data_IF_596361246095
#
_entry.id   IF_596361246095
#
_cell.length_a   1.000
_cell.length_b   1.000
_cell.length_c   1.000
_cell.angle_alpha   90.00
_cell.angle_beta   90.00
_cell.angle_gamma   90.00
#
_symmetry.space_group_name_H-M   'P 1'
#
loop_
_entity.id
_entity.type
_entity.pdbx_description
1 polymer ?
#
# COMPACT_ATOMS: atom_id res chain seq x y z
N UNK A 1 -21.73 29.48 -0.45
CA UNK A 1 -21.66 30.05 0.93
C UNK A 1 -20.22 29.29 1.07
N UNK A 2 -19.42 30.71 0.96
CA UNK A 2 -17.77 30.43 0.77
C UNK A 2 -17.59 29.78 2.60
N UNK A 3 -17.13 28.69 2.32
CA UNK A 3 -16.45 27.55 3.16
C UNK A 3 -15.45 28.62 4.37
N UNK A 4 -15.60 29.05 5.38
CA UNK A 4 -14.58 29.71 6.26
C UNK A 4 -13.15 29.03 6.18
N UNK A 5 -12.19 30.13 6.06
CA UNK A 5 -11.07 29.34 5.94
C UNK A 5 -10.47 28.53 7.22
N UNK A 6 -9.61 27.74 6.99
CA UNK A 6 -9.41 26.75 8.08
C UNK A 6 -8.98 27.12 9.38
N UNK A 7 -8.28 26.99 10.11
CA UNK A 7 -7.56 27.15 11.23
C UNK A 7 -6.53 26.29 11.70
N UNK A 8 -5.11 26.35 11.64
CA UNK A 8 -4.18 25.28 11.59
C UNK A 8 -3.63 25.50 13.39
N UNK A 9 -3.27 24.14 13.60
CA UNK A 9 -2.53 23.91 14.76
C UNK A 9 -1.05 24.51 14.15
N UNK A 10 -0.41 24.68 15.62
CA UNK A 10 0.83 26.01 15.29
C UNK A 10 2.11 24.55 15.36
N UNK A 11 1.62 23.36 16.42
CA UNK A 11 2.80 22.41 16.51
C UNK A 11 2.73 21.37 15.22
N UNK A 12 3.88 20.98 15.16
CA UNK A 12 4.10 20.11 14.24
C UNK A 12 3.32 18.79 14.65
N UNK A 13 3.24 17.59 13.18
CA UNK A 13 2.64 16.66 13.12
C UNK A 13 3.15 15.78 13.03
N UNK A 14 3.22 14.67 13.33
CA UNK A 14 3.85 13.73 12.74
C UNK A 14 3.19 11.85 12.13
N UNK A 15 3.23 11.74 11.45
CA UNK A 15 2.48 10.48 11.02
C UNK A 15 3.10 9.21 10.42
N UNK A 16 2.77 8.25 10.85
CA UNK A 16 3.93 6.98 10.23
C UNK A 16 2.60 6.41 9.65
N UNK A 17 3.31 5.73 8.10
CA UNK A 17 2.46 5.07 7.00
C UNK A 17 2.98 3.84 7.01
N UNK A 18 2.12 2.62 6.83
CA UNK A 18 2.97 1.18 6.95
C UNK A 18 3.18 1.49 5.56
N UNK A 19 3.92 0.27 4.82
CA UNK A 19 4.18 -0.17 3.40
C UNK A 19 2.76 -1.26 3.20
N UNK A 20 2.68 -1.60 1.73
CA UNK A 20 0.82 -2.40 1.50
C UNK A 20 1.34 -2.90 0.15
N UNK A 21 1.02 -4.16 0.52
CA UNK A 21 0.90 -5.33 -0.47
C UNK A 21 -0.30 -5.69 -1.24
N UNK A 22 -0.39 -5.34 -2.55
CA UNK A 22 -2.12 -5.68 -2.66
C UNK A 22 -1.91 -6.83 -3.64
N UNK A 23 -3.53 -7.22 -3.96
CA UNK A 23 -3.70 -8.68 -4.51
C UNK A 23 -3.96 -9.85 -3.75
N UNK A 24 -2.78 -10.03 -3.25
CA UNK A 24 -2.40 -11.01 -2.72
C UNK A 24 -2.41 -12.67 -2.81
N UNK A 25 -2.10 -12.70 -4.78
CA UNK A 25 -2.61 -13.73 -5.41
C UNK A 25 -3.15 -13.19 -5.87
N UNK A 26 -4.76 -14.07 -5.98
CA UNK A 26 -5.96 -14.03 -6.74
C UNK A 26 -6.94 -12.86 -6.43
N UNK A 27 -6.86 -11.69 -5.44
CA UNK A 27 -7.64 -11.11 -4.83
C UNK A 27 -6.82 -9.74 -5.43
N UNK A 28 -6.95 -9.51 -6.88
CA UNK A 28 -6.90 -8.34 -7.74
C UNK A 28 -7.70 -7.43 -7.98
N UNK A 29 -6.95 -6.29 -7.88
CA UNK A 29 -7.63 -5.21 -7.10
C UNK A 29 -8.67 -5.03 -6.32
N UNK A 30 -8.50 -6.08 -5.01
CA UNK A 30 -9.32 -6.16 -3.77
C UNK A 30 -8.93 -6.29 -2.77
N UNK A 31 -7.73 -7.15 -2.49
CA UNK A 31 -7.41 -7.43 -1.31
C UNK A 31 -5.98 -6.37 -1.18
N UNK A 32 -5.69 -6.07 0.30
CA UNK A 32 -4.59 -5.35 0.70
C UNK A 32 -4.31 -5.58 1.94
N UNK A 33 -2.65 -5.65 2.15
CA UNK A 33 -2.17 -6.00 3.39
C UNK A 33 -1.54 -5.02 3.92
N UNK A 34 -0.98 -4.72 4.95
CA UNK A 34 -0.24 -3.76 6.11
C UNK A 34 0.86 -4.38 6.34
N UNK A 35 2.13 -4.10 6.25
CA UNK A 35 3.27 -4.33 6.25
C UNK A 35 4.06 -3.71 7.52
N UNK A 36 5.28 -4.57 8.04
CA UNK A 36 5.56 -3.04 9.72
C UNK A 36 7.03 -2.78 9.08
N UNK A 37 6.68 -2.01 7.82
CA UNK A 37 7.99 -1.17 7.39
C UNK A 37 7.02 0.41 7.72
N UNK A 38 7.79 0.83 7.53
CA UNK A 38 6.83 2.30 7.66
C UNK A 38 7.67 3.57 7.45
N UNK A 39 6.57 4.63 6.43
CA UNK A 39 7.46 5.92 6.00
C UNK A 39 7.11 6.99 7.19
N UNK A 40 7.62 7.94 7.08
CA UNK A 40 7.44 8.80 8.70
C UNK A 40 7.21 10.54 7.91
N UNK A 41 6.18 10.60 8.35
CA UNK A 41 6.26 12.38 7.63
C UNK A 41 6.06 13.04 8.85
N UNK A 42 6.80 14.28 8.81
CA UNK A 42 6.47 15.47 9.64
C UNK A 42 6.22 16.56 8.86
N UNK A 43 4.82 17.61 9.57
CA UNK A 43 4.52 18.52 8.96
C UNK A 43 4.64 20.01 10.18
N UNK A 44 4.55 21.07 9.71
CA UNK A 44 4.49 22.11 10.40
C UNK A 44 3.98 23.30 9.63
N UNK A 45 2.75 23.82 10.36
CA UNK A 45 2.27 25.08 9.28
C UNK A 45 3.40 26.16 9.61
N UNK A 46 3.63 27.23 9.01
CA UNK A 46 4.87 28.12 8.89
C UNK A 46 3.84 29.54 9.06
N UNK A 47 4.14 30.51 9.24
CA UNK A 47 3.51 31.88 9.09
C UNK A 47 4.24 32.55 7.71
N UNK A 48 5.18 32.18 6.91
CA UNK A 48 5.64 33.06 5.82
C UNK A 48 5.15 32.13 4.74
N UNK A 49 4.79 32.41 3.12
CA UNK A 49 4.38 31.98 2.53
C UNK A 49 5.52 31.62 1.67
N UNK A 50 5.78 29.92 1.60
CA UNK A 50 7.08 28.87 1.74
C UNK A 50 6.48 27.49 1.78
N UNK A 51 7.35 26.62 0.90
CA UNK A 51 7.28 25.38 1.06
C UNK A 51 8.42 24.71 0.99
N UNK A 52 8.93 24.64 2.46
CA UNK A 52 9.83 23.70 3.00
C UNK A 52 10.05 22.30 3.26
N UNK A 53 10.66 21.45 2.06
CA UNK A 53 10.55 20.15 2.15
C UNK A 53 11.76 19.40 2.03
N UNK A 54 12.09 18.61 2.78
CA UNK A 54 13.21 17.80 2.78
C UNK A 54 12.73 16.08 2.43
N UNK A 55 13.45 15.36 2.40
CA UNK A 55 13.36 14.03 1.96
C UNK A 55 14.89 12.99 1.81
N UNK A 56 14.45 12.04 3.40
CA UNK A 56 15.43 11.39 3.68
C UNK A 56 15.32 9.82 3.15
N UNK A 57 16.19 8.88 2.84
CA UNK A 57 16.41 7.93 2.62
C UNK A 57 15.39 7.49 1.23
N UNK A 58 14.76 6.73 1.16
CA UNK A 58 14.33 5.97 -0.38
C UNK A 58 13.77 7.53 -1.14
N UNK A 59 14.40 7.10 -2.66
CA UNK A 59 14.02 8.12 -3.37
C UNK A 59 14.34 10.02 -2.90
N UNK A 60 15.18 9.95 -2.10
CA UNK A 60 16.21 11.29 -1.32
C UNK A 60 16.42 12.13 -2.81
N UNK A 61 16.94 11.38 -3.77
CA UNK A 61 18.26 12.00 -4.87
C UNK A 61 17.16 12.26 -6.05
N UNK A 62 16.09 11.84 -5.84
CA UNK A 62 14.74 11.86 -7.23
C UNK A 62 13.69 12.90 -6.85
N UNK A 63 12.90 12.84 -5.97
CA UNK A 63 11.92 13.30 -5.43
C UNK A 63 11.87 14.45 -5.20
N UNK A 64 10.72 15.59 -5.90
CA UNK A 64 10.51 16.65 -5.83
C UNK A 64 10.23 17.37 -4.83
N UNK A 65 11.25 18.33 -4.87
CA UNK A 65 11.39 19.41 -3.51
C UNK A 65 10.08 20.70 -3.41
N UNK A 66 9.08 20.08 -4.34
CA UNK A 66 8.50 21.18 -5.05
C UNK A 66 6.68 20.64 -4.74
N UNK A 67 5.48 21.51 -4.97
CA UNK A 67 4.04 20.91 -4.86
C UNK A 67 3.92 19.66 -5.73
N UNK A 68 5.56 19.03 -7.00
CA UNK A 68 4.73 18.01 -7.67
C UNK A 68 5.30 17.22 -6.94
N UNK A 69 5.82 17.12 -5.59
CA UNK A 69 5.86 15.86 -4.45
C UNK A 69 4.58 15.63 -4.09
N UNK A 70 4.47 14.02 -4.22
CA UNK A 70 3.06 13.28 -3.72
C UNK A 70 2.58 13.56 -2.60
N UNK A 71 3.33 13.36 -1.80
CA UNK A 71 3.39 13.43 -0.11
C UNK A 71 2.67 15.23 -0.29
N UNK A 72 3.02 15.59 -1.26
CA UNK A 72 2.82 17.82 -0.83
C UNK A 72 1.37 17.45 -1.52
N UNK A 73 0.81 17.08 -2.48
CA UNK A 73 -0.30 17.22 -3.01
C UNK A 73 -1.13 16.46 -2.73
N UNK A 74 -0.81 15.17 -1.97
CA UNK A 74 -2.01 14.79 -1.46
C UNK A 74 -2.32 15.62 0.00
N UNK A 75 -1.35 16.35 0.61
CA UNK A 75 -1.75 17.09 2.15
C UNK A 75 -2.45 18.47 1.59
N UNK A 76 -1.94 18.90 0.34
CA UNK A 76 -2.70 20.32 -0.61
C UNK A 76 -4.23 19.80 -0.84
N UNK A 77 -4.61 18.50 -1.51
CA UNK A 77 -5.95 17.99 -1.49
C UNK A 77 -6.13 17.99 -0.53
N UNK A 78 -5.96 17.27 0.83
CA UNK A 78 -6.61 17.33 2.18
C UNK A 78 -7.00 19.23 2.65
N UNK A 79 -6.30 19.78 2.52
CA UNK A 79 -6.51 21.31 2.73
C UNK A 79 -7.45 21.58 2.33
N UNK A 80 -7.25 21.53 0.98
CA UNK A 80 -8.81 22.00 -0.18
C UNK A 80 -9.65 21.49 0.02
N UNK A 81 -10.66 20.26 0.65
CA UNK A 81 -11.38 19.52 0.67
C UNK A 81 -11.69 20.11 2.51
N UNK A 82 -10.44 20.62 2.90
CA UNK A 82 -10.80 21.54 4.86
C UNK A 82 -11.00 22.95 4.70
N UNK A 83 -11.35 23.39 3.40
CA UNK A 83 -11.35 24.78 3.20
C UNK A 83 -10.22 25.84 2.79
N UNK A 84 -9.10 25.38 2.37
CA UNK A 84 -8.21 25.79 2.34
C UNK A 84 -6.27 25.69 2.64
N UNK A 85 -5.87 26.11 1.92
CA UNK A 85 -3.98 25.67 2.77
C UNK A 85 -3.59 26.78 3.56
N UNK A 86 -2.67 26.24 4.37
CA UNK A 86 -1.06 27.40 5.15
C UNK A 86 -1.09 28.55 4.07
N UNK A 87 -0.68 29.41 4.94
CA UNK A 87 0.15 30.45 3.94
C UNK A 87 1.52 29.74 3.71
N UNK A 88 2.36 28.59 5.23
CA UNK A 88 3.37 27.88 4.39
C UNK A 88 3.35 26.48 5.19
N UNK A 89 4.22 25.53 4.82
CA UNK A 89 4.01 24.64 5.17
C UNK A 89 5.76 23.92 5.50
N UNK A 90 6.04 23.73 6.36
CA UNK A 90 7.66 22.82 6.26
C UNK A 90 7.51 21.10 6.65
N UNK A 91 7.45 20.50 5.39
CA UNK A 91 7.60 19.10 5.55
C UNK A 91 9.09 17.95 5.67
N UNK A 92 9.00 16.94 6.05
CA UNK A 92 9.99 16.15 6.13
C UNK A 92 9.34 14.89 5.87
N UNK A 93 9.88 14.32 5.10
CA UNK A 93 9.75 12.43 4.78
C UNK A 93 10.65 11.89 4.84
N UNK A 94 10.70 10.82 6.15
CA UNK A 94 11.81 9.68 6.46
C UNK A 94 11.23 8.44 5.56
N UNK A 95 11.74 8.53 4.60
CA UNK A 95 11.36 7.46 3.61
C UNK A 95 12.12 5.87 3.85
N UNK A 96 11.32 4.65 4.14
CA UNK A 96 12.23 3.69 4.21
C UNK A 96 11.09 2.86 3.15
N UNK A 97 10.56 2.73 2.87
CA UNK A 97 9.47 1.55 1.55
C UNK A 97 10.23 2.26 0.25
N UNK A 98 11.03 1.07 -0.33
CA UNK A 98 11.25 1.19 -1.61
C UNK A 98 10.44 1.56 -2.85
N UNK A 99 10.58 2.31 -3.90
CA UNK A 99 9.82 2.90 -5.08
C UNK A 99 9.86 2.01 -5.96
N UNK A 100 8.34 1.81 -6.48
CA UNK A 100 8.36 0.72 -7.45
C UNK A 100 8.80 -0.51 -7.40
N UNK A 101 8.16 -1.21 -6.61
CA UNK A 101 8.82 -2.48 -5.70
C UNK A 101 7.15 -2.95 -5.57
N UNK A 102 6.08 -2.79 -5.70
CA UNK A 102 5.16 -2.90 -5.60
C UNK A 102 5.07 -3.50 -3.46
N UNK A 103 5.23 -2.42 -3.04
CA UNK A 103 5.24 -2.22 -1.50
C UNK A 103 4.36 -0.94 -1.33
N UNK A 104 3.66 -0.33 -2.23
CA UNK A 104 3.26 1.09 -1.61
C UNK A 104 3.36 2.31 -1.36
N UNK A 105 4.38 2.50 -2.02
CA UNK A 105 5.30 3.82 -1.85
C UNK A 105 4.04 4.77 -1.61
N UNK A 106 3.84 4.90 -2.98
CA UNK A 106 2.56 5.84 -3.58
C UNK A 106 1.50 5.87 -2.42
N UNK A 107 0.75 5.06 -1.85
CA UNK A 107 -0.08 4.35 -1.13
C UNK A 107 0.45 5.74 0.18
N UNK A 108 1.37 5.36 0.70
CA UNK A 108 2.09 5.60 1.80
C UNK A 108 1.92 7.20 1.98
N UNK A 109 2.44 7.80 0.68
CA UNK A 109 2.55 9.40 0.72
C UNK A 109 1.56 10.11 0.68
N UNK A 110 0.22 9.62 -0.32
CA UNK A 110 -1.20 9.58 -0.05
C UNK A 110 -1.97 9.94 1.27
N UNK A 111 -1.81 8.49 1.54
CA UNK A 111 -2.72 8.20 2.92
C UNK A 111 -1.89 9.42 4.35
N UNK A 112 -0.59 9.75 3.71
CA UNK A 112 0.41 10.28 4.92
C UNK A 112 -0.25 11.73 4.77
N UNK A 113 0.00 12.41 3.22
CA UNK A 113 -0.21 13.41 3.20
C UNK A 113 -1.77 13.81 3.63
N UNK A 114 -2.47 13.36 3.41
CA UNK A 114 -4.00 13.39 3.82
C UNK A 114 -4.19 13.13 5.36
N UNK A 115 -3.90 12.58 5.93
CA UNK A 115 -3.71 12.51 7.44
C UNK A 115 -2.86 13.74 7.97
N UNK A 116 -1.98 14.12 7.54
CA UNK A 116 -1.39 15.50 7.76
C UNK A 116 -2.21 16.37 7.81
N UNK A 117 -2.83 16.84 6.62
CA UNK A 117 -3.81 17.65 6.71
C UNK A 117 -4.87 18.01 7.65
N UNK A 118 -5.29 16.34 8.11
CA UNK A 118 -6.50 16.52 8.98
C UNK A 118 -6.25 16.43 10.20
N UNK A 119 -4.74 16.25 10.66
CA UNK A 119 -4.17 16.39 11.82
C UNK A 119 -4.10 18.18 12.44
N UNK A 120 -3.37 18.56 11.14
CA UNK A 120 -3.25 19.90 11.18
C UNK A 120 -4.14 20.98 11.15
N UNK A 121 -5.60 20.79 10.71
CA UNK A 121 -6.61 21.25 10.88
C UNK A 121 -7.37 21.00 11.98
N UNK A 122 -7.51 22.43 12.84
CA UNK A 122 -8.02 22.02 14.04
C UNK A 122 -9.78 21.32 14.01
N UNK A 123 -10.55 21.13 13.09
CA UNK A 123 -11.55 20.70 12.96
C UNK A 123 -11.23 19.43 12.09
N UNK A 124 -10.24 18.76 11.61
CA UNK A 124 -9.61 18.20 10.68
C UNK A 124 -10.65 17.06 10.82
N UNK A 125 -10.48 16.36 11.70
CA UNK A 125 -11.07 15.43 11.79
C UNK A 125 -12.44 14.61 11.79
N UNK A 126 -13.23 15.91 12.66
CA UNK A 126 -14.62 16.27 12.21
C UNK A 126 -15.52 16.09 11.22
N UNK A 127 -14.60 17.13 10.15
CA UNK A 127 -14.99 17.24 8.68
C UNK A 127 -14.47 16.02 7.57
N UNK A 128 -13.23 15.81 8.10
CA UNK A 128 -13.04 13.96 7.35
C UNK A 128 -12.78 13.08 7.83
N UNK A 129 -13.72 12.55 7.85
CA UNK A 129 -13.48 11.05 8.26
C UNK A 129 -12.94 10.26 7.30
N UNK A 130 -12.64 8.80 7.69
CA UNK A 130 -11.99 7.86 7.11
C UNK A 130 -12.77 7.52 6.39
N UNK A 131 -13.31 7.31 5.88
CA UNK A 131 -14.39 6.84 4.56
C UNK A 131 -14.36 8.49 3.64
N UNK A 132 -14.09 9.24 4.17
CA UNK A 132 -13.83 10.63 3.21
C UNK A 132 -12.43 10.17 2.90
N UNK A 133 -11.53 10.27 3.88
CA UNK A 133 -10.07 9.84 3.37
C UNK A 133 -9.82 8.93 2.63
N UNK A 134 -10.92 7.84 2.39
CA UNK A 134 -10.53 6.87 1.73
C UNK A 134 -11.19 6.94 0.23
N UNK A 135 -11.94 7.89 0.14
CA UNK A 135 -12.36 8.59 -1.10
C UNK A 135 -11.73 9.76 -1.84
N UNK A 136 -10.86 10.75 -1.13
CA UNK A 136 -9.86 11.18 -1.54
C UNK A 136 -8.41 10.29 -1.91
N UNK A 137 -7.72 9.65 -1.29
CA UNK A 137 -6.78 8.88 -1.86
C UNK A 137 -7.12 7.77 -2.68
N UNK A 138 -8.08 7.68 -2.76
CA UNK A 138 -8.41 6.44 -3.75
C UNK A 138 -8.91 6.90 -5.17
N UNK A 139 -9.52 8.42 -5.36
CA UNK A 139 -9.26 9.41 -6.33
C UNK A 139 -7.62 9.83 -6.90
N UNK A 140 -6.99 10.29 -5.80
CA UNK A 140 -5.81 9.72 -6.21
C UNK A 140 -4.65 8.66 -6.84
N UNK A 141 -4.80 7.89 -6.08
CA UNK A 141 -4.27 6.76 -6.71
C UNK A 141 -4.91 5.76 -7.92
N UNK A 142 -5.88 5.89 -7.89
CA UNK A 142 -6.89 5.16 -9.33
C UNK A 142 -7.41 4.26 -8.99
N UNK A 143 -7.20 3.04 -7.38
CA UNK A 143 -7.58 1.91 -7.24
C UNK A 143 -7.73 2.22 -5.55
N UNK A 144 -8.39 1.21 -4.90
CA UNK A 144 -8.83 1.62 -3.61
C UNK A 144 -7.80 0.37 -2.39
N UNK A 145 -7.08 -0.52 -3.08
CA UNK A 145 -6.63 -1.51 -2.24
C UNK A 145 -5.11 -0.91 -1.11
N UNK A 146 -4.44 -0.69 -1.89
CA UNK A 146 -3.22 -0.07 -1.16
C UNK A 146 -3.30 0.86 -0.61
N UNK A 147 -4.12 2.23 -0.63
CA UNK A 147 -4.48 2.92 0.29
C UNK A 147 -6.12 2.62 1.61
N UNK A 148 -6.74 1.52 0.92
CA UNK A 148 -7.56 1.14 2.05
C UNK A 148 -6.46 0.40 3.35
N UNK A 149 -5.47 -0.81 2.83
CA UNK A 149 -4.67 -1.05 3.60
C UNK A 149 -3.33 -0.03 4.14
N UNK A 150 -3.30 0.67 3.81
CA UNK A 150 -2.53 2.05 4.40
C UNK A 150 -3.27 2.97 5.35
N UNK A 151 -4.27 2.95 5.12
CA UNK A 151 -5.35 3.64 6.36
C UNK A 151 -5.78 2.54 7.59
N UNK A 152 -6.16 1.36 7.43
CA UNK A 152 -6.39 0.73 8.03
C UNK A 152 -5.97 -0.42 8.66
N UNK A 153 -4.62 -0.61 8.10
CA UNK A 153 -3.91 -1.41 8.72
C UNK A 153 -4.33 -3.41 8.26
N UNK A 154 -3.77 -4.13 9.49
CA UNK A 154 -3.86 -5.69 8.79
C UNK A 154 -4.22 -5.84 7.79
N UNK A 155 -4.91 -6.96 7.14
CA UNK A 155 -5.96 -7.24 5.70
C UNK A 155 -7.27 -6.60 5.48
N UNK A 156 -7.28 -5.74 4.13
CA UNK A 156 -8.51 -5.10 3.62
C UNK A 156 -8.73 -5.92 2.59
N UNK A 157 -10.63 -6.10 2.23
CA UNK A 157 -11.28 -6.05 1.37
C UNK A 157 -12.00 -5.11 0.77
N UNK A 158 -11.09 -4.66 -0.21
CA UNK A 158 -12.09 -2.95 -0.81
C UNK A 158 -12.15 -3.39 -2.44
N UNK A 159 -13.59 -2.80 -2.72
CA UNK A 159 -14.07 -2.70 -3.97
C UNK A 159 -14.85 -0.96 -4.44
N UNK A 160 -15.40 -0.78 -5.03
CA UNK A 160 -15.47 0.68 -6.00
C UNK A 160 -17.04 -0.07 -6.18
N UNK A 161 -17.59 1.05 -5.75
CA UNK A 161 -19.33 0.54 -5.64
C UNK A 161 -20.17 2.28 -5.84
N UNK A 162 -21.04 2.04 -7.15
CA UNK A 162 -21.68 3.05 -7.80
C UNK A 162 -22.59 3.48 -6.54
N UNK A 163 -22.91 4.69 -6.15
CA UNK A 163 -23.29 5.29 -5.02
C UNK A 163 -24.12 6.56 -6.18
N UNK A 164 -25.38 6.29 -6.61
CA UNK A 164 -26.26 7.17 -7.58
C UNK A 164 -25.31 7.81 -8.29
N UNK A 165 -24.87 6.96 -9.40
CA UNK A 165 -23.80 7.59 -10.40
C UNK A 165 -22.27 7.94 -10.14
N UNK A 166 -21.89 8.17 -8.89
CA UNK A 166 -20.67 8.38 -8.69
C UNK A 166 -20.34 6.87 -8.23
N UNK A 167 -18.48 6.33 -8.50
CA UNK A 167 -18.02 5.12 -8.22
C UNK A 167 -17.18 5.64 -6.84
N UNK A 168 -17.71 5.55 -5.50
CA UNK A 168 -17.33 5.26 -4.41
C UNK A 168 -16.60 3.92 -4.02
N UNK A 169 -15.01 4.41 -3.46
CA UNK A 169 -14.82 2.90 -2.50
C UNK A 169 -15.57 2.40 -1.11
N UNK A 170 -15.35 1.06 -1.30
CA UNK A 170 -15.80 0.88 0.05
C UNK A 170 -14.46 -0.08 0.67
N UNK A 171 -14.05 -0.40 1.61
CA UNK A 171 -13.13 -1.35 2.56
C UNK A 171 -13.85 -2.12 3.63
N UNK A 172 -13.59 -3.25 3.83
CA UNK A 172 -13.81 -4.03 5.34
C UNK A 172 -12.22 -4.36 5.86
N UNK A 173 -12.23 -4.39 7.00
CA UNK A 173 -11.13 -5.07 7.39
C UNK A 173 -11.44 -6.50 7.87
N UNK A 174 -9.96 -7.17 7.84
CA UNK A 174 -9.60 -8.53 8.32
C UNK A 174 -8.91 -9.00 9.27
N UNK A 175 -9.01 -9.19 10.27
CA UNK A 175 -8.04 -9.87 11.52
C UNK A 175 -7.47 -10.55 11.16
N UNK A 176 -5.76 -10.66 10.96
CA UNK A 176 -5.14 -11.66 10.28
C UNK A 176 -4.94 -11.95 11.32
N UNK A 177 -4.71 -13.64 11.21
CA UNK A 177 -4.20 -15.08 12.13
C UNK A 177 -2.84 -14.29 13.02
N UNK A 178 -2.26 -14.00 14.41
CA UNK A 178 -1.26 -13.59 14.49
C UNK A 178 -0.05 -14.94 14.22
N UNK A 179 -0.54 -15.40 13.43
CA UNK A 179 0.80 -16.35 13.20
C UNK A 179 1.32 -15.99 11.93
N UNK A 180 0.89 -15.09 11.49
CA UNK A 180 1.05 -15.02 9.82
C UNK A 180 2.02 -13.69 10.06
N UNK A 181 3.03 -13.99 8.95
CA UNK A 181 4.62 -13.08 9.36
C UNK A 181 4.32 -13.17 7.41
N UNK A 182 5.66 -11.93 7.01
CA UNK A 182 5.78 -12.29 5.92
C UNK A 182 7.11 -12.10 5.33
N UNK A 183 7.36 -12.64 3.74
CA UNK A 183 8.74 -12.12 3.85
C UNK A 183 9.02 -11.40 2.23
N UNK A 184 9.36 -10.10 2.36
CA UNK A 184 9.60 -9.80 0.98
C UNK A 184 10.76 -9.61 0.37
N UNK A 185 10.92 -10.23 -0.72
CA UNK A 185 12.09 -10.06 -2.08
C UNK A 185 11.98 -9.44 -3.04
N UNK A 186 12.79 -8.09 -1.98
CA UNK A 186 13.02 -6.86 -2.91
C UNK A 186 14.04 -7.09 -3.90
N UNK A 187 13.68 -6.65 -5.08
CA UNK A 187 15.14 -6.52 -6.41
C UNK A 187 15.49 -5.34 -6.35
N UNK A 188 16.55 -5.34 -7.11
CA UNK A 188 17.02 -3.79 -6.87
C UNK A 188 16.34 -2.86 -8.19
N UNK A 189 15.62 -3.40 -8.54
CA UNK A 189 15.10 -3.12 -10.37
C UNK A 189 13.69 -2.49 -9.78
N UNK A 190 13.32 -1.48 -10.57
CA UNK A 190 11.86 -0.85 -10.44
C UNK A 190 11.15 -1.36 -11.77
N UNK A 191 9.73 -1.61 -11.64
CA UNK A 191 8.65 -2.01 -12.50
C UNK A 191 7.68 -0.57 -12.66
N UNK A 192 7.09 -0.05 -13.64
CA UNK A 192 5.82 1.29 -13.84
C UNK A 192 5.17 0.30 -13.64
N UNK A 193 3.75 0.22 -12.47
CA UNK A 193 3.12 0.11 -11.79
C UNK A 193 1.57 0.22 -13.46
N UNK A 194 1.91 1.04 -14.06
CA UNK A 194 1.26 1.55 -15.69
C UNK A 194 1.33 0.35 -16.08
N UNK A 195 2.88 0.51 -16.85
CA UNK A 195 3.11 -0.45 -17.62
C UNK A 195 2.88 -2.25 -17.41
N UNK A 196 2.93 -2.63 -15.99
CA UNK A 196 2.56 -4.06 -15.98
C UNK A 196 1.03 -4.01 -15.92
N UNK A 197 0.15 -3.36 -15.62
CA UNK A 197 -0.87 -3.31 -15.69
C UNK A 197 -1.60 -3.04 -17.44
N UNK A 198 -0.96 -2.91 -18.29
CA UNK A 198 -1.00 -2.88 -19.96
C UNK A 198 -0.93 -3.79 -20.07
N UNK A 199 0.07 -4.86 -19.53
CA UNK A 199 0.40 -6.77 -19.99
C UNK A 199 -1.11 -7.37 -19.97
N UNK A 200 -2.02 -7.00 -18.82
CA UNK A 200 -2.94 -7.81 -18.84
C UNK A 200 -4.04 -8.34 -20.40
N UNK A 201 -4.86 -9.04 -20.10
CA UNK A 201 -5.31 -9.48 -20.96
C UNK A 201 -7.12 -8.87 -21.12
N UNK A 202 -7.95 -8.64 -21.86
CA UNK A 202 -9.10 -8.42 -21.86
C UNK A 202 -10.00 -9.50 -21.03
N UNK A 203 -9.31 -11.17 -21.65
CA UNK A 203 -10.81 -11.70 -21.17
C UNK A 203 -9.48 -13.16 -20.70
N UNK A 204 -10.40 -13.67 -20.21
CA UNK A 204 -9.26 -14.71 -18.94
C UNK A 204 -10.39 -16.77 -19.40
N UNK A 205 -9.86 -17.43 -19.69
CA UNK A 205 -10.41 -18.66 -19.14
C UNK A 205 -11.61 -18.81 -18.52
N UNK A 206 -12.78 -19.25 -18.84
CA UNK A 206 -13.97 -19.29 -17.95
C UNK A 206 -13.63 -20.09 -16.95
N UNK A 207 -13.09 -21.27 -16.83
CA UNK A 207 -12.57 -22.03 -16.13
C UNK A 207 -11.58 -21.64 -15.16
N UNK A 208 -10.38 -20.96 -15.56
CA UNK A 208 -9.47 -19.92 -14.47
C UNK A 208 -10.34 -19.29 -13.62
N UNK A 209 -11.49 -18.29 -14.04
CA UNK A 209 -11.75 -17.73 -13.20
C UNK A 209 -12.67 -18.41 -12.12
N UNK A 210 -13.44 -19.70 -12.34
CA UNK A 210 -13.79 -20.31 -11.65
C UNK A 210 -12.91 -20.89 -10.64
N UNK A 211 -11.56 -21.17 -10.66
CA UNK A 211 -10.57 -21.49 -9.90
C UNK A 211 -10.22 -19.96 -8.94
N UNK A 212 -10.19 -18.88 -9.45
CA UNK A 212 -9.61 -17.64 -9.15
C UNK A 212 -10.71 -17.30 -8.02
N UNK A 213 -11.39 -17.15 -8.12
CA UNK A 213 -12.95 -16.99 -7.05
C UNK A 213 -13.24 -18.21 -5.77
N UNK A 214 -12.43 -19.30 -6.04
CA UNK A 214 -12.82 -20.08 -5.15
C UNK A 214 -10.97 -19.47 -4.07
N UNK A 215 -9.80 -19.53 -5.32
CA UNK A 215 -9.36 -19.28 -4.38
C UNK A 215 -9.19 -18.00 -3.61
N UNK A 216 -9.92 -16.32 -4.02
CA UNK A 216 -10.16 -15.64 -3.50
C UNK A 216 -11.07 -16.06 -2.06
N UNK A 217 -12.47 -16.26 -2.30
CA UNK A 217 -12.86 -16.90 -1.19
C UNK A 217 -12.27 -17.40 -0.05
N UNK A 218 -11.30 -18.40 -0.25
CA UNK A 218 -10.39 -19.20 0.71
C UNK A 218 -9.94 -18.39 1.37
N UNK A 219 -8.84 -17.38 0.48
CA UNK A 219 -8.13 -16.19 0.93
C UNK A 219 -8.83 -15.67 2.42
N UNK A 220 -9.87 -15.24 2.09
CA UNK A 220 -10.59 -14.77 3.74
C UNK A 220 -10.12 -15.34 4.57
N UNK A 221 -10.61 -16.88 4.42
CA UNK A 221 -10.12 -17.51 5.30
C UNK A 221 -9.24 -18.21 6.00
N UNK A 222 -8.28 -18.46 5.11
CA UNK A 222 -6.82 -18.50 5.38
C UNK A 222 -6.58 -17.90 6.14
N UNK A 223 -6.37 -16.33 5.90
CA UNK A 223 -5.74 -15.16 6.38
C UNK A 223 -6.08 -15.03 7.70
N UNK A 224 -7.46 -15.13 8.50
CA UNK A 224 -8.13 -15.02 9.36
C UNK A 224 -8.05 -16.56 10.88
N UNK A 225 -7.78 -17.46 9.89
CA UNK A 225 -8.15 -18.69 10.59
C UNK A 225 -7.75 -19.88 10.27
N UNK A 226 -7.30 -20.00 9.18
CA UNK A 226 -6.60 -21.09 8.46
C UNK A 226 -5.45 -21.19 7.79
N UNK A 227 -4.18 -20.20 8.10
CA UNK A 227 -2.99 -20.41 7.45
C UNK A 227 -2.45 -21.22 6.82
N UNK A 228 -3.04 -22.75 7.59
CA UNK A 228 -2.36 -24.00 6.24
C UNK A 228 -2.81 -23.56 5.14
N UNK A 229 -3.80 -23.15 4.58
CA UNK A 229 -4.40 -22.91 3.35
C UNK A 229 -3.83 -21.28 2.62
N UNK A 230 -3.05 -20.75 3.09
CA UNK A 230 -2.41 -19.82 2.34
C UNK A 230 -1.40 -20.44 1.25
N UNK A 231 -1.45 -21.33 1.05
CA UNK A 231 -0.56 -22.04 -0.62
C UNK A 231 -1.82 -22.13 -1.46
N UNK A 232 -2.07 -22.47 -1.21
CA UNK A 232 -3.99 -22.32 -2.12
C UNK A 232 -4.30 -21.75 -2.05
N UNK A 233 -4.59 -20.74 -1.41
CA UNK A 233 -5.98 -19.15 -1.51
C UNK A 233 -4.73 -18.32 -1.64
N UNK A 234 -3.78 -18.41 -2.33
CA UNK A 234 -2.58 -17.62 -3.38
C UNK A 234 -2.28 -17.62 -4.35
N UNK A 235 -2.49 -19.02 -5.10
CA UNK A 235 -2.57 -18.99 -6.38
C UNK A 235 -3.76 -18.26 -6.89
N UNK A 236 -3.05 -17.30 -8.29
CA UNK A 236 -3.23 -16.50 -9.11
C UNK A 236 -3.82 -16.79 -10.56
N UNK A 237 -5.13 -16.90 -11.13
CA UNK A 237 -5.20 -16.67 -12.29
C UNK A 237 -5.19 -15.39 -13.54
N UNK A 238 -5.57 -14.26 -12.18
CA UNK A 238 -5.79 -12.93 -13.37
C UNK A 238 -4.94 -12.59 -13.68
N UNK A 239 -3.87 -12.02 -13.22
CA UNK A 239 -2.82 -11.32 -13.10
C UNK A 239 -0.97 -11.42 -13.30
N UNK A 240 -0.89 -12.66 -12.47
CA UNK A 240 0.67 -12.56 -12.12
C UNK A 240 1.56 -12.92 -13.74
N UNK A 241 0.51 -13.91 -13.84
CA UNK A 241 1.54 -14.69 -15.09
C UNK A 241 1.38 -13.71 -16.32
N UNK A 242 0.81 -12.96 -17.06
CA UNK A 242 0.19 -11.88 -17.88
C UNK A 242 1.73 -11.06 -17.89
N UNK A 243 2.07 -10.51 -16.42
CA UNK A 243 3.42 -9.81 -15.49
C UNK A 243 4.62 -10.47 -15.92
N UNK A 244 4.70 -11.68 -16.55
CA UNK A 244 6.36 -12.02 -16.62
C UNK A 244 7.19 -11.22 -16.99
N UNK A 245 6.96 -11.37 -18.49
CA UNK A 245 8.33 -10.42 -18.96
C UNK A 245 8.87 -9.17 -18.95
N UNK A 246 7.54 -8.63 -17.98
CA UNK A 246 8.37 -7.09 -17.47
C UNK A 246 9.28 -7.71 -16.20
N UNK A 247 9.37 -9.16 -15.23
CA UNK A 247 10.23 -9.11 -14.26
C UNK A 247 10.30 -10.90 -14.20
N UNK A 248 11.25 -11.19 -14.92
CA UNK A 248 11.46 -12.78 -15.34
C UNK A 248 12.00 -13.21 -14.30
N UNK A 249 12.94 -12.22 -13.35
CA UNK A 249 13.92 -12.87 -12.15
C UNK A 249 12.33 -13.11 -10.91
N UNK A 250 11.75 -12.03 -10.82
CA UNK A 250 10.52 -12.17 -9.79
C UNK A 250 9.63 -13.38 -10.12
N UNK A 251 9.34 -14.02 -11.20
CA UNK A 251 8.85 -15.03 -11.93
C UNK A 251 9.73 -16.32 -11.69
N UNK A 252 10.84 -16.48 -12.08
CA UNK A 252 11.57 -17.54 -11.44
C UNK A 252 12.00 -17.68 -9.92
N UNK A 253 11.82 -16.59 -9.59
CA UNK A 253 11.86 -16.83 -7.77
C UNK A 253 10.55 -17.69 -7.69
N UNK A 254 9.63 -17.24 -8.05
CA UNK A 254 8.07 -17.12 -7.76
C UNK A 254 7.35 -18.67 -8.11
N UNK A 255 8.25 -19.02 -9.17
CA UNK A 255 7.60 -20.46 -9.23
C UNK A 255 8.64 -21.72 -8.94
N UNK A 256 9.92 -20.88 -8.34
CA UNK A 256 10.86 -21.81 -7.19
C UNK A 256 10.24 -22.23 -5.87
N UNK A 257 9.71 -20.86 -5.12
CA UNK A 257 8.89 -21.04 -3.97
C UNK A 257 7.79 -21.81 -4.01
N UNK A 258 7.01 -21.58 -5.45
CA UNK A 258 6.02 -22.55 -5.24
C UNK A 258 5.85 -23.82 -5.46
N UNK A 259 6.71 -24.14 -6.38
CA UNK A 259 7.46 -25.73 -6.33
C UNK A 259 7.53 -26.39 -5.01
N UNK A 260 8.14 -25.50 -3.88
CA UNK A 260 8.73 -25.87 -2.93
C UNK A 260 7.37 -25.84 -1.51
N UNK A 261 6.26 -25.43 -2.60
CA UNK A 261 4.91 -25.59 -1.43
C UNK A 261 4.90 -23.77 -0.25
N UNK A 262 5.91 -22.91 -0.86
CA UNK A 262 5.71 -21.76 -0.14
C UNK A 262 4.26 -20.79 -0.73
N UNK A 263 4.02 -20.04 -0.04
CA UNK A 263 2.64 -19.02 0.05
C UNK A 263 3.48 -17.81 -0.79
N UNK A 264 3.91 -18.11 -1.88
CA UNK A 264 4.49 -16.78 -2.49
C UNK A 264 3.44 -16.20 -3.52
N UNK A 265 3.75 -14.66 -4.04
CA UNK A 265 2.72 -14.05 -4.89
C UNK A 265 3.70 -12.80 -5.37
N UNK A 266 3.12 -12.46 -6.71
CA UNK A 266 3.85 -10.71 -6.71
C UNK A 266 3.01 -9.58 -5.47
N UNK A 267 3.71 -8.73 -5.06
CA UNK A 267 3.25 -8.15 -4.34
C UNK A 267 2.96 -6.79 -5.25
N UNK A 268 1.84 -6.92 -5.09
CA UNK A 268 0.98 -5.77 -6.05
C UNK A 268 1.27 -5.66 -7.71
N UNK A 269 1.94 -5.00 -8.32
CA UNK A 269 2.01 -4.81 -9.74
C UNK A 269 3.59 -5.02 -9.87
N UNK A 270 4.50 -5.79 -8.49
CA UNK A 270 5.44 -6.22 -8.17
C UNK A 270 6.75 -4.99 -8.49
N UNK A 271 8.42 -5.61 -8.74
CA UNK A 271 8.62 -6.32 -9.21
C UNK A 271 8.86 -7.82 -7.46
N UNK A 272 8.84 -7.49 -6.32
CA UNK A 272 8.92 -7.70 -5.34
C UNK A 272 7.87 -8.93 -5.32
N UNK A 273 8.02 -10.62 -4.93
CA UNK A 273 7.99 -11.33 -4.11
C UNK A 273 8.13 -11.21 -2.77
N UNK A 274 6.18 -11.65 -2.80
CA UNK A 274 5.75 -11.88 -1.17
C UNK A 274 5.51 -13.00 -1.03
N UNK A 275 6.55 -13.78 0.53
CA UNK A 275 5.94 -14.99 1.28
C UNK A 275 5.23 -14.49 2.22
N UNK A 276 3.82 -15.79 2.57
CA UNK A 276 3.18 -15.60 3.45
C UNK A 276 3.61 -16.84 4.61
N UNK A 277 3.76 -17.02 5.77
CA UNK A 277 4.01 -17.93 6.24
C UNK A 277 3.80 -17.99 7.76
N UNK A 278 3.91 -19.23 8.33
CA UNK A 278 3.83 -19.25 9.97
C UNK A 278 5.16 -20.13 10.69
N UNK A 279 5.85 -19.96 9.83
CA UNK A 279 7.17 -20.60 10.54
C UNK A 279 7.95 -19.87 11.39
N UNK A 280 8.96 -20.46 12.44
CA UNK A 280 10.02 -19.62 13.30
C UNK A 280 10.98 -19.15 12.28
N UNK A 281 11.81 -18.30 13.09
CA UNK A 281 13.02 -17.40 12.71
C UNK A 281 13.90 -18.04 12.05
N UNK A 282 14.07 -19.46 12.15
CA UNK A 282 15.01 -20.72 11.52
C UNK A 282 14.22 -20.66 10.09
N UNK A 283 12.99 -21.18 10.67
CA UNK A 283 12.52 -21.69 9.29
C UNK A 283 11.98 -20.89 8.48
N UNK A 284 12.10 -18.93 8.20
CA UNK A 284 12.10 -17.99 7.88
C UNK A 284 13.32 -17.38 7.44
N UNK A 285 14.30 -17.75 8.01
CA UNK A 285 16.15 -17.74 7.52
C UNK A 285 16.19 -18.11 6.50
N UNK A 286 15.82 -19.46 6.49
CA UNK A 286 16.08 -20.79 5.22
C UNK A 286 15.01 -19.99 4.00
N UNK A 287 13.79 -19.67 4.28
CA UNK A 287 13.22 -19.52 3.09
C UNK A 287 13.76 -17.80 2.93
N UNK A 288 14.67 -16.98 3.44
CA UNK A 288 15.27 -15.96 2.45
C UNK A 288 16.31 -16.22 1.88
N UNK A 289 17.18 -17.54 2.13
CA UNK A 289 18.08 -17.64 1.48
C UNK A 289 17.85 -18.48 -0.31
N UNK A 290 16.60 -18.12 -0.14
CA UNK A 290 16.08 -19.03 -1.69
C UNK A 290 16.49 -18.18 -2.59
N UNK A 291 16.35 -16.59 -2.53
CA UNK A 291 16.50 -15.89 -3.41
C UNK A 291 18.07 -15.71 -4.16
N UNK A 292 19.14 -16.03 -3.08
CA UNK A 292 20.28 -16.00 -3.72
C UNK A 292 20.77 -14.29 -3.52
N UNK A 293 21.51 -13.95 -4.62
CA UNK A 293 22.09 -12.04 -4.27
C UNK A 293 21.07 -11.23 -5.36
N UNK A 294 19.92 -12.23 -6.08
CA UNK A 294 19.24 -11.09 -6.65
C UNK A 294 18.54 -9.99 -6.34
N UNK A 295 17.86 -10.55 -4.88
CA UNK A 295 16.93 -10.15 -4.06
C UNK A 295 17.36 -9.59 -2.45
N UNK A 296 17.37 -8.47 -2.08
CA UNK A 296 16.90 -8.42 -0.57
C UNK A 296 15.54 -9.10 0.22
N UNK A 297 16.32 -10.07 0.79
CA UNK A 297 14.77 -10.42 1.47
C UNK A 297 14.91 -9.46 2.72
N UNK A 298 13.59 -9.26 3.72
CA UNK A 298 13.66 -8.88 4.55
C UNK A 298 12.29 -9.62 5.27
N UNK A 299 12.57 -10.02 6.18
CA UNK A 299 11.60 -10.72 7.26
C UNK A 299 10.87 -9.27 8.05
N UNK A 300 9.15 -9.16 7.28
CA UNK A 300 8.51 -8.14 7.91
C UNK A 300 7.01 -9.08 8.84
N UNK A 301 7.17 -8.29 9.23
CA UNK A 301 5.32 -8.58 10.25
C UNK A 301 4.24 -7.93 9.87
N UNK A 302 3.39 -8.25 9.71
CA UNK A 302 1.97 -7.86 9.52
C UNK A 302 1.81 -6.63 10.23
N UNK A 303 1.47 -4.90 9.96
CA UNK A 303 0.85 -3.85 10.73
C UNK A 303 0.21 -4.30 11.46
N UNK A 304 -0.39 -4.34 12.46
CA UNK A 304 -2.14 -4.46 13.00
C UNK A 304 -2.79 -2.92 12.85
N UNK A 305 -1.81 -1.85 12.36
CA UNK A 305 -2.48 -0.55 12.64
C UNK A 305 -2.24 -0.07 11.15
N UNK A 306 -2.87 1.28 10.37
CA UNK A 306 -2.50 1.46 9.55
C UNK A 306 -1.87 3.20 10.00
N UNK A 307 -1.93 4.08 8.35
CA UNK A 307 -1.60 5.40 9.46
C UNK A 307 -2.31 5.88 11.10
N UNK A 308 -0.93 5.90 11.60
CA UNK A 308 -1.08 6.61 13.09
C UNK A 308 -0.33 7.77 12.94
N UNK A 309 -0.66 9.05 14.17
CA UNK A 309 -0.29 9.92 14.08
C UNK A 309 0.72 10.03 15.35
N UNK A 310 1.77 10.02 15.82
CA UNK A 310 2.91 9.95 16.33
C UNK A 310 3.09 11.26 17.87
#
# INVERSE_FOLDING_TARGET
>A
TTMAKPTFKANPIQVQVPATSANLGPGFDSFGLALGMHDRYVAQILDEVTLDIDVTGEGAEELPRSEKNLLVKAMYKGFDFLGGKPKGVAVRALNVIPHGRGLGSSASAIVGGLSLARALVLTGIDKMSDEKLLQLATQMEGHPDNVAAALHGGAVVAWMEDQHGKSVPQAISLSVDMRVRAIAFIPAKSVSTAKARKMLPESIPHREAVQNSTNSALLVHALTLRPDLLFRSTEDFLHQSYRQDAMPASFALLNKLRAAGVAAFISGAGPTVLVLHTGNESEAAELARAAGDKFEAKAIEISPTGVVIL
#
